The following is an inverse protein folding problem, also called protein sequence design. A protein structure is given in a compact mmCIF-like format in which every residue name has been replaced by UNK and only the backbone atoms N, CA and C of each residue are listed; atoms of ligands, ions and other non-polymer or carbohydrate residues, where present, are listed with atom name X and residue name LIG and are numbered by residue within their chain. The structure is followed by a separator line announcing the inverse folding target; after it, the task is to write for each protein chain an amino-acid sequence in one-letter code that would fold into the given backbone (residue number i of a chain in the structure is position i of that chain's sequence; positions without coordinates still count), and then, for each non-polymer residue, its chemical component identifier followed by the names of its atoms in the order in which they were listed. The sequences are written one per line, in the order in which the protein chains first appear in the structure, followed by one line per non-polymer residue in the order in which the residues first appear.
data_IF_542176000279
#
_entry.id   IF_542176000279
#
_cell.length_a   1.000
_cell.length_b   1.000
_cell.length_c   1.000
_cell.angle_alpha   90.00
_cell.angle_beta   90.00
_cell.angle_gamma   90.00
#
_symmetry.space_group_name_H-M   'P 1'
#
loop_
_entity.id
_entity.type
_entity.pdbx_description
1 polymer ?
#
# COMPACT_ATOMS: atom_id res chain seq x y z
N UNK A 1 13.09 8.76 -21.47
CA UNK A 1 13.07 7.95 -22.32
C UNK A 1 12.89 6.62 -21.28
N UNK A 2 12.11 5.07 -22.11
CA UNK A 2 11.87 3.82 -21.03
C UNK A 2 13.19 3.67 -20.80
N UNK A 3 14.54 3.67 -21.29
CA UNK A 3 15.79 3.15 -21.08
C UNK A 3 16.13 4.22 -20.11
N UNK A 4 16.31 5.66 -19.67
CA UNK A 4 16.09 6.68 -19.33
C UNK A 4 15.80 6.56 -17.86
N UNK A 5 14.86 5.72 -17.77
CA UNK A 5 13.85 5.57 -16.13
C UNK A 5 14.19 4.36 -15.90
N UNK A 6 14.96 3.33 -16.94
CA UNK A 6 15.14 1.67 -16.69
C UNK A 6 16.67 2.31 -15.41
N UNK A 7 17.57 3.17 -16.62
CA UNK A 7 19.17 3.17 -15.73
C UNK A 7 18.46 3.52 -14.22
N UNK A 8 17.76 4.86 -14.24
CA UNK A 8 17.60 5.53 -12.82
C UNK A 8 16.90 4.70 -12.04
N UNK A 9 15.91 3.59 -12.32
CA UNK A 9 15.30 2.44 -11.22
C UNK A 9 16.79 1.70 -11.15
N UNK A 10 17.53 1.13 -11.97
CA UNK A 10 18.50 0.60 -11.27
C UNK A 10 19.81 1.13 -10.99
N UNK A 11 19.99 2.43 -10.54
CA UNK A 11 20.57 3.01 -9.99
C UNK A 11 21.13 2.78 -8.63
N UNK A 12 22.78 3.30 -7.72
CA UNK A 12 22.86 2.52 -6.84
C UNK A 12 22.17 3.52 -5.59
N UNK A 13 21.76 2.06 -5.03
CA UNK A 13 20.97 2.99 -3.64
C UNK A 13 19.30 2.64 -4.11
N UNK A 14 18.99 2.39 -5.15
CA UNK A 14 17.04 2.00 -5.35
C UNK A 14 17.18 0.96 -5.19
N UNK A 15 16.28 0.49 -4.30
CA UNK A 15 16.28 -1.29 -4.24
C UNK A 15 15.31 -1.41 -4.66
N UNK A 16 15.19 -2.67 -5.63
CA UNK A 16 14.01 -3.43 -6.41
C UNK A 16 14.30 -5.05 -5.96
N UNK A 17 12.92 -5.44 -5.77
CA UNK A 17 12.97 -7.00 -5.27
C UNK A 17 12.49 -7.80 -6.23
N UNK A 18 12.24 -8.94 -6.53
CA UNK A 18 11.80 -10.46 -6.94
C UNK A 18 11.20 -11.69 -5.60
N UNK A 19 10.13 -11.90 -5.61
CA UNK A 19 10.45 -13.40 -5.16
C UNK A 19 11.16 -14.74 -6.21
N UNK A 20 12.05 -14.93 -5.70
CA UNK A 20 12.58 -16.26 -5.92
C UNK A 20 12.18 -17.29 -4.83
N UNK A 21 11.59 -18.67 -5.00
CA UNK A 21 11.72 -19.18 -4.53
C UNK A 21 11.00 -19.44 -2.70
N UNK A 22 10.41 -18.50 -2.81
CA UNK A 22 9.83 -18.02 -1.45
C UNK A 22 10.57 -16.74 -0.72
N UNK A 23 11.63 -16.59 -1.24
CA UNK A 23 12.34 -15.47 -0.91
C UNK A 23 12.45 -14.53 -1.43
N UNK A 24 12.64 -12.72 -1.04
CA UNK A 24 12.67 -11.86 -1.25
C UNK A 24 14.68 -11.40 -1.83
N UNK A 25 14.82 -11.33 -3.26
CA UNK A 25 15.76 -11.57 -3.57
C UNK A 25 15.80 -10.11 -5.15
N UNK A 26 17.10 -9.49 -4.96
CA UNK A 26 17.92 -7.99 -5.79
C UNK A 26 16.90 -8.46 -7.24
N UNK A 27 15.98 -7.74 -7.49
CA UNK A 27 15.84 -8.03 -9.17
C UNK A 27 16.77 -7.85 -10.05
N UNK A 28 17.35 -8.24 -11.34
CA UNK A 28 17.78 -7.43 -12.11
C UNK A 28 17.63 -6.65 -12.68
N UNK A 29 18.78 -6.04 -13.63
CA UNK A 29 18.28 -5.10 -14.36
C UNK A 29 17.26 -5.56 -15.91
N UNK A 30 16.78 -6.41 -16.32
CA UNK A 30 16.01 -7.38 -17.05
C UNK A 30 14.99 -7.80 -16.51
N UNK A 31 14.92 -7.94 -15.12
CA UNK A 31 14.08 -8.01 -14.18
C UNK A 31 12.90 -6.22 -13.93
N UNK A 32 13.94 -5.47 -14.06
CA UNK A 32 13.25 -4.40 -13.63
C UNK A 32 12.45 -3.91 -15.12
N UNK A 33 13.66 -3.85 -15.68
CA UNK A 33 12.89 -3.44 -17.25
C UNK A 33 11.42 -4.40 -17.88
N UNK A 34 11.66 -5.71 -17.98
CA UNK A 34 10.22 -6.46 -18.16
C UNK A 34 8.75 -5.92 -17.02
N UNK A 35 9.51 -5.41 -15.82
CA UNK A 35 8.31 -5.16 -14.92
C UNK A 35 8.07 -3.68 -14.92
N UNK A 36 8.27 -2.91 -15.35
CA UNK A 36 8.25 -1.48 -15.73
C UNK A 36 7.38 -1.38 -17.19
N UNK A 37 7.58 -2.38 -18.43
CA UNK A 37 7.32 -1.92 -19.41
C UNK A 37 5.61 -2.10 -19.65
N UNK A 38 5.41 -1.10 -20.04
CA UNK A 38 3.76 -1.01 -20.32
C UNK A 38 2.71 -1.85 -21.15
N UNK A 39 2.20 -2.48 -20.57
CA UNK A 39 1.21 -3.68 -21.28
C UNK A 39 -0.08 -2.82 -21.65
N UNK A 40 -0.71 -2.88 -22.74
CA UNK A 40 -1.97 -2.23 -22.87
C UNK A 40 -2.79 -3.17 -23.90
N UNK A 41 -2.66 -4.71 -22.52
CA UNK A 41 -3.68 -5.21 -22.88
C UNK A 41 -5.21 -4.74 -22.24
N UNK A 42 -5.94 -5.16 -22.47
CA UNK A 42 -7.63 -4.41 -21.83
C UNK A 42 -7.73 -4.91 -20.53
N UNK A 43 -7.99 -4.11 -19.64
CA UNK A 43 -8.53 -4.25 -18.11
C UNK A 43 -7.11 -4.51 -17.38
N UNK A 44 -6.15 -3.74 -17.93
CA UNK A 44 -5.15 -3.57 -16.50
C UNK A 44 -4.87 -2.49 -15.63
N UNK A 45 -5.64 -3.03 -14.24
CA UNK A 45 -5.81 -1.97 -13.27
C UNK A 45 -4.93 -1.36 -12.90
N UNK A 46 -3.76 -1.42 -13.13
CA UNK A 46 -2.07 -0.81 -13.00
C UNK A 46 -2.21 0.84 -13.25
N UNK A 47 -2.77 1.04 -14.40
CA UNK A 47 -2.92 2.30 -14.45
C UNK A 47 -4.33 2.88 -15.08
N UNK A 48 -5.64 2.66 -13.84
CA UNK A 48 -6.34 3.27 -13.40
C UNK A 48 -6.21 4.33 -12.67
N UNK A 49 -6.89 5.16 -12.56
CA UNK A 49 -6.93 6.35 -11.90
C UNK A 49 -7.78 6.26 -10.55
N UNK A 50 -7.24 5.84 -9.35
CA UNK A 50 -7.31 5.26 -8.29
C UNK A 50 -7.60 6.11 -7.18
N UNK A 51 -7.37 7.84 -7.59
CA UNK A 51 -7.70 8.61 -6.59
C UNK A 51 -9.05 8.91 -6.74
N UNK A 52 -10.07 8.75 -7.54
CA UNK A 52 -11.51 9.28 -7.72
C UNK A 52 -11.96 8.04 -6.66
N UNK A 53 -13.32 8.57 -5.49
CA UNK A 53 -14.33 7.59 -5.19
C UNK A 53 -15.04 6.62 -5.88
N UNK A 54 -15.46 5.62 -5.42
CA UNK A 54 -16.30 5.03 -6.01
C UNK A 54 -17.56 4.85 -5.39
N UNK A 55 -19.10 4.57 -6.25
CA UNK A 55 -20.37 4.42 -5.84
C UNK A 55 -20.43 3.09 -5.01
N UNK A 56 -20.16 2.20 -3.80
CA UNK A 56 -20.15 1.19 -3.05
C UNK A 56 -21.10 1.29 -1.50
N UNK A 57 -21.92 0.27 -1.36
CA UNK A 57 -22.60 0.64 -0.48
C UNK A 57 -21.61 -0.21 1.29
N UNK A 58 -21.76 -0.29 2.01
CA UNK A 58 -21.29 -1.02 3.22
C UNK A 58 -21.18 -2.60 2.81
N UNK A 59 -22.69 -2.90 2.41
CA UNK A 59 -22.57 -4.59 2.48
C UNK A 59 -21.80 -5.18 1.17
N UNK A 60 -21.99 -4.19 0.30
CA UNK A 60 -20.64 -4.77 -1.11
C UNK A 60 -19.25 -4.64 -0.69
N UNK A 61 -18.72 -3.60 0.31
CA UNK A 61 -17.67 -3.69 1.00
C UNK A 61 -17.46 -4.90 1.70
N UNK A 62 -18.19 -4.97 2.86
CA UNK A 62 -18.55 -5.89 3.81
C UNK A 62 -18.30 -7.49 3.21
N UNK A 63 -18.71 -7.59 1.77
CA UNK A 63 -18.65 -8.83 0.91
C UNK A 63 -17.17 -8.79 0.40
N UNK A 64 -16.41 -8.04 0.16
CA UNK A 64 -15.10 -8.39 0.02
C UNK A 64 -14.14 -8.89 1.16
N UNK A 65 -14.50 -7.80 2.48
CA UNK A 65 -13.58 -8.30 3.29
C UNK A 65 -14.39 -9.57 4.18
N UNK A 66 -15.79 -10.30 4.35
CA UNK A 66 -15.68 -11.42 4.79
C UNK A 66 -14.78 -12.53 4.43
N UNK A 67 -14.38 -12.68 5.69
CA UNK A 67 -13.22 -13.53 6.40
C UNK A 67 -11.86 -13.44 6.30
N UNK A 68 -12.01 -11.61 6.01
CA UNK A 68 -10.31 -11.31 5.81
C UNK A 68 -9.52 -11.03 7.15
N UNK A 69 -10.27 -11.49 8.66
CA UNK A 69 -9.56 -11.64 9.51
C UNK A 69 -9.96 -10.43 9.75
N UNK A 70 -9.00 -9.14 10.28
CA UNK A 70 -9.17 -8.05 11.43
C UNK A 70 -9.99 -7.32 10.50
N UNK A 71 -10.08 -7.69 9.20
CA UNK A 71 -10.65 -6.80 8.25
C UNK A 71 -12.16 -6.72 7.90
N UNK A 72 -12.38 -7.70 8.99
CA UNK A 72 -13.80 -8.60 8.45
C UNK A 72 -15.27 -7.24 9.18
N UNK A 73 -15.78 -7.05 8.52
CA UNK A 73 -16.94 -6.30 9.00
C UNK A 73 -16.48 -4.75 9.36
N UNK A 74 -15.32 -4.20 8.29
CA UNK A 74 -14.69 -2.57 8.30
C UNK A 74 -15.15 -1.78 6.77
N UNK A 75 -16.25 -2.17 6.32
CA UNK A 75 -16.83 -1.95 5.38
C UNK A 75 -17.17 -0.34 5.57
N UNK A 76 -17.54 0.25 6.60
CA UNK A 76 -17.61 1.72 6.87
C UNK A 76 -16.83 2.70 7.34
N UNK A 77 -15.70 1.79 8.03
CA UNK A 77 -14.29 2.24 7.92
C UNK A 77 -13.55 2.57 6.65
N UNK A 78 -13.76 1.67 5.83
CA UNK A 78 -13.02 1.75 4.56
C UNK A 78 -13.52 2.67 3.56
N UNK A 79 -15.47 2.81 3.59
CA UNK A 79 -16.28 4.14 2.93
C UNK A 79 -15.95 5.19 3.40
N UNK A 80 -15.93 5.29 4.81
CA UNK A 80 -15.06 6.54 5.54
C UNK A 80 -13.89 7.53 4.93
N UNK A 81 -13.56 6.43 5.31
CA UNK A 81 -11.67 6.70 4.41
C UNK A 81 -11.84 6.87 2.84
N UNK A 82 -12.65 6.45 2.30
CA UNK A 82 -12.71 7.24 0.98
C UNK A 82 -13.47 8.39 0.96
N UNK A 83 -14.47 8.47 1.72
CA UNK A 83 -15.30 9.77 1.58
C UNK A 83 -14.68 11.32 1.88
N UNK A 84 -13.31 10.61 2.97
CA UNK A 84 -12.84 11.61 3.65
C UNK A 84 -11.65 11.95 3.07
N UNK A 85 -11.13 11.09 2.15
CA UNK A 85 -9.69 11.37 1.66
C UNK A 85 -9.54 11.09 -0.16
N UNK A 86 -10.48 11.03 -0.56
CA UNK A 86 -11.25 10.45 -2.28
C UNK A 86 -10.08 9.75 -2.02
N UNK A 87 -10.77 8.86 -1.96
CA UNK A 87 -9.34 7.40 -2.28
C UNK A 87 -10.74 6.69 -2.59
N UNK A 88 -10.28 5.40 -3.79
CA UNK A 88 -10.99 4.51 -4.34
C UNK A 88 -11.09 3.42 -3.41
N UNK A 89 -12.47 2.76 -2.40
CA UNK A 89 -12.31 1.76 -1.63
C UNK A 89 -12.25 0.67 -2.17
N UNK A 90 -12.35 0.22 -3.31
CA UNK A 90 -11.53 -1.06 -4.05
C UNK A 90 -10.37 -0.74 -4.10
N UNK A 91 -9.21 -0.09 -4.34
CA UNK A 91 -8.23 -0.19 -4.13
C UNK A 91 -7.45 -0.07 -2.71
N UNK A 92 -8.42 0.48 -1.57
CA UNK A 92 -7.80 0.40 -0.17
C UNK A 92 -8.02 -0.84 0.39
N UNK A 93 -9.06 -1.27 0.12
CA UNK A 93 -9.33 -2.78 0.73
C UNK A 93 -8.49 -3.53 0.05
N UNK A 94 -8.25 -3.60 -1.37
CA UNK A 94 -7.45 -4.87 -2.01
C UNK A 94 -6.11 -4.58 -1.78
N UNK A 95 -5.56 -3.27 -1.27
CA UNK A 95 -4.18 -2.92 -1.01
C UNK A 95 -4.08 -3.53 0.50
N UNK A 96 -4.95 -3.31 1.21
CA UNK A 96 -4.88 -4.02 2.61
C UNK A 96 -4.38 -5.27 2.59
N UNK A 97 -5.57 -5.87 1.90
CA UNK A 97 -5.37 -7.56 1.70
C UNK A 97 -4.06 -8.00 1.60
N UNK A 98 -3.46 -7.25 0.48
CA UNK A 98 -2.44 -7.89 -0.10
C UNK A 98 -1.02 -8.00 1.01
N UNK A 99 -0.95 -6.58 1.57
CA UNK A 99 -0.33 -6.40 2.74
C UNK A 99 -0.41 -7.58 3.92
N UNK A 100 -1.80 -7.50 4.21
CA UNK A 100 -1.83 -8.09 5.64
C UNK A 100 -2.30 -9.88 5.14
N UNK A 101 -1.52 -10.49 4.33
CA UNK A 101 -2.09 -11.82 3.76
C UNK A 101 -3.30 -11.85 4.32
N UNK A 102 -4.32 -10.79 3.15
CA UNK A 102 -5.46 -11.50 3.91
C UNK A 102 -6.16 -11.13 4.98
N UNK A 103 -5.52 -10.00 5.97
CA UNK A 103 -5.93 -9.60 7.40
C UNK A 103 -5.93 -10.56 8.27
N UNK A 104 -4.43 -11.81 7.90
CA UNK A 104 -4.47 -13.16 8.41
C UNK A 104 -3.54 -13.12 9.47
N UNK A 105 -2.17 -12.37 8.45
CA UNK A 105 -0.22 -12.51 9.09
C UNK A 105 -0.99 -11.80 10.42
N UNK A 106 -0.04 -12.40 11.70
CA UNK A 106 0.47 -12.01 12.76
C UNK A 106 0.16 -10.42 12.88
N UNK A 107 1.14 -9.74 12.00
CA UNK A 107 1.41 -8.34 11.97
C UNK A 107 0.01 -7.46 12.01
N UNK A 108 -0.91 -8.04 10.75
CA UNK A 108 -2.04 -7.47 10.82
C UNK A 108 -2.59 -7.49 12.20
N UNK A 109 -2.62 -8.70 13.12
CA UNK A 109 -3.65 -8.17 14.38
C UNK A 109 -2.91 -7.22 15.80
N UNK A 110 -1.79 -6.86 15.36
CA UNK A 110 -1.82 -5.78 15.65
C UNK A 110 -0.13 -5.63 16.36
N UNK A 111 0.47 -4.60 16.80
CA UNK A 111 1.72 -5.22 17.88
C UNK A 111 0.92 -4.54 18.99
N UNK A 112 1.45 -5.28 20.20
CA UNK A 112 0.98 -4.56 21.53
C UNK A 112 2.10 -4.21 21.83
N UNK A 113 2.38 -2.84 22.55
CA UNK A 113 3.13 -2.05 23.07
C UNK A 113 2.69 -1.08 24.11
N UNK A 114 3.78 -1.33 25.26
CA UNK A 114 3.39 -0.46 26.60
C UNK A 114 1.46 -0.17 27.02
N UNK A 115 1.05 -1.05 27.06
CA UNK A 115 -0.86 -1.66 27.30
C UNK A 115 -1.72 -0.99 25.73
N UNK A 116 -1.35 -0.53 24.99
CA UNK A 116 -2.02 -0.34 23.81
C UNK A 116 -1.36 -1.47 22.28
N UNK A 117 -2.21 -1.78 21.43
CA UNK A 117 -1.95 -2.32 20.20
C UNK A 117 -1.90 -1.24 19.28
N UNK A 118 -1.08 -1.95 18.01
CA UNK A 118 -0.83 -0.89 17.56
C UNK A 118 -0.88 -1.51 15.33
N UNK A 119 -1.86 -1.03 14.84
CA UNK A 119 -1.95 -1.33 13.63
C UNK A 119 -1.46 -0.78 12.63
N UNK A 120 -0.90 -1.60 11.47
CA UNK A 120 -0.53 -1.03 10.22
C UNK A 120 -0.86 -2.21 8.83
N UNK A 121 -1.96 -1.42 7.83
CA UNK A 121 -2.59 -2.38 7.00
C UNK A 121 -1.92 -2.07 5.28
N UNK A 122 -0.69 -1.11 5.51
CA UNK A 122 -0.51 -0.98 4.27
C UNK A 122 1.07 -0.34 4.01
N UNK A 123 1.81 -1.49 4.64
CA UNK A 123 3.05 -1.43 4.65
C UNK A 123 3.57 0.06 5.21
N UNK A 124 3.08 0.84 5.84
CA UNK A 124 3.34 2.39 5.70
C UNK A 124 4.61 2.27 6.72
N UNK A 125 6.12 3.21 6.59
CA UNK A 125 7.06 2.45 7.64
C UNK A 125 7.48 1.76 8.41
N UNK A 126 8.53 1.86 9.16
CA UNK A 126 8.88 0.78 9.77
C UNK A 126 7.33 0.16 10.71
N UNK A 127 7.41 -1.31 10.66
CA UNK A 127 6.34 -1.29 11.86
C UNK A 127 6.56 -3.13 12.34
N UNK A 128 7.24 -3.31 13.34
CA UNK A 128 7.94 -4.55 13.81
C UNK A 128 8.11 -3.99 15.49
N UNK A 129 8.16 -5.31 16.09
CA UNK A 129 8.75 -5.04 17.69
C UNK A 129 9.71 -4.00 18.17
N UNK A 130 11.03 -3.95 17.21
CA UNK A 130 12.23 -3.28 17.52
C UNK A 130 11.82 -1.82 16.94
N UNK A 131 11.03 -1.21 15.43
CA UNK A 131 10.40 -0.26 15.49
C UNK A 131 9.79 0.21 16.69
N UNK A 132 8.53 -0.52 17.05
CA UNK A 132 7.77 0.18 18.38
C UNK A 132 8.78 0.29 19.35
N UNK A 133 9.57 -0.50 19.88
CA UNK A 133 10.18 -0.18 20.96
C UNK A 133 11.41 1.21 20.74
N UNK A 134 11.85 1.22 19.49
CA UNK A 134 12.88 2.51 19.23
C UNK A 134 12.07 3.56 19.08
N UNK A 135 10.68 4.04 18.54
CA UNK A 135 9.72 4.78 18.43
C UNK A 135 9.98 5.07 16.87
N UNK A 136 10.92 4.12 16.08
CA UNK A 136 10.20 4.33 14.75
C UNK A 136 9.65 4.18 13.84
N UNK A 137 8.33 3.65 14.90
CA UNK A 137 7.45 2.99 13.90
C UNK A 137 6.03 4.53 13.31
N UNK A 138 5.62 3.71 12.08
CA UNK A 138 5.13 5.16 11.96
C UNK A 138 3.19 4.96 12.65
N UNK A 139 2.99 3.91 12.65
CA UNK A 139 1.59 3.65 13.11
C UNK A 139 1.70 4.18 14.59
N UNK A 140 3.01 3.91 15.49
CA UNK A 140 2.93 4.49 16.84
C UNK A 140 2.90 6.08 16.62
N UNK A 141 4.00 6.07 15.64
CA UNK A 141 3.60 8.11 15.85
C UNK A 141 2.41 8.81 15.97
N UNK A 142 1.67 8.39 14.36
CA UNK A 142 0.03 8.40 14.13
C UNK A 142 -1.11 8.44 14.93
N UNK A 143 -0.55 7.25 15.66
CA UNK A 143 -1.49 7.04 17.25
C UNK A 143 -2.58 5.79 16.55
N UNK A 144 -2.04 4.96 15.66
CA UNK A 144 -3.20 3.64 14.73
C UNK A 144 -3.76 3.11 15.82
N UNK A 145 -3.88 3.47 16.79
CA UNK A 145 -4.63 2.29 18.31
C UNK A 145 -5.96 1.54 18.02
N UNK A 146 -6.07 1.19 16.69
CA UNK A 146 -7.50 0.59 16.79
C UNK A 146 -7.13 0.48 14.85
N UNK A 147 -8.27 -0.85 14.22
CA UNK A 147 -8.27 -0.85 12.90
C UNK A 147 -8.95 -0.11 12.09
N UNK A 148 -9.96 0.88 12.71
CA UNK A 148 -10.67 2.18 12.05
C UNK A 148 -9.09 3.45 11.78
N UNK A 149 -8.62 3.32 12.92
CA UNK A 149 -7.76 4.37 12.78
C UNK A 149 -6.12 4.10 11.84
N UNK A 150 -6.36 3.16 11.72
CA UNK A 150 -5.17 2.57 10.97
C UNK A 150 -5.83 2.67 9.57
N UNK A 151 -6.52 2.14 9.12
CA UNK A 151 -7.49 2.17 8.00
C UNK A 151 -7.77 3.68 7.65
N UNK A 152 -8.11 4.48 8.06
CA UNK A 152 -8.06 6.09 8.18
C UNK A 152 -7.03 6.49 7.75
N UNK A 153 -5.90 6.23 8.56
CA UNK A 153 -4.45 7.04 8.23
C UNK A 153 -3.72 6.63 7.34
N UNK A 154 -3.60 5.08 6.54
CA UNK A 154 -2.97 5.08 5.33
C UNK A 154 -3.91 5.73 4.39
N UNK A 155 -5.22 5.43 4.04
CA UNK A 155 -6.17 6.45 3.49
C UNK A 155 -5.62 7.86 3.21
N UNK A 156 -5.32 8.53 4.34
CA UNK A 156 -4.78 9.69 4.24
C UNK A 156 -3.18 9.95 3.59
N UNK A 157 -2.44 9.03 3.94
CA UNK A 157 -1.00 8.93 3.49
C UNK A 157 -1.24 8.43 2.17
N UNK A 158 -1.89 7.63 1.52
CA UNK A 158 -2.08 7.53 0.17
C UNK A 158 -2.15 8.48 -0.48
N UNK A 159 -3.48 9.25 0.07
CA UNK A 159 -3.70 10.38 -0.49
C UNK A 159 -2.69 11.65 -0.34
N UNK A 160 -2.69 12.18 0.69
CA UNK A 160 -1.22 13.66 1.14
C UNK A 160 -0.09 13.14 0.39
N UNK A 161 0.79 11.91 0.42
CA UNK A 161 1.84 11.24 0.06
C UNK A 161 2.42 11.11 -1.63
N UNK A 162 0.77 10.24 -2.15
CA UNK A 162 1.14 10.09 -3.41
C UNK A 162 0.32 11.06 -4.46
N UNK A 163 -1.39 10.74 -3.80
CA UNK A 163 -2.37 11.26 -5.21
C UNK A 163 -1.89 12.84 -5.24
N UNK A 164 -1.60 13.73 -4.37
CA UNK A 164 -1.33 15.12 -4.23
C UNK A 164 -0.45 15.43 -5.24
N UNK A 165 0.58 14.37 -4.88
CA UNK A 165 1.76 14.78 -5.56
C UNK A 165 2.12 14.00 -7.08
N UNK A 166 0.31 14.28 -7.66
CA UNK A 166 0.20 13.10 -9.07
C UNK A 166 0.71 11.78 -9.35
N UNK A 167 0.74 10.80 -8.17
CA UNK A 167 0.57 9.30 -8.39
C UNK A 167 -0.50 8.92 -7.79
N UNK A 168 -1.35 8.85 -9.06
CA UNK A 168 -2.73 8.70 -8.59
C UNK A 168 -3.01 7.32 -9.90
N UNK A 169 -1.85 6.24 -9.94
CA UNK A 169 -2.19 4.73 -10.27
C UNK A 169 -1.43 3.86 -9.67
N UNK A 170 -1.13 2.47 -9.93
CA UNK A 170 -0.74 1.74 -9.29
C UNK A 170 0.81 1.81 -9.35
N UNK A 171 0.77 1.85 -10.84
CA UNK A 171 1.90 2.09 -11.87
C UNK A 171 2.89 3.40 -11.44
N UNK A 172 2.35 4.55 -11.17
CA UNK A 172 2.69 6.09 -10.71
C UNK A 172 3.07 5.22 -9.32
N UNK A 173 2.78 4.96 -8.45
CA UNK A 173 2.66 4.65 -6.96
C UNK A 173 4.18 3.54 -7.09
N UNK A 174 4.17 2.79 -7.85
CA UNK A 174 5.45 1.93 -7.92
C UNK A 174 6.16 2.23 -8.19
N UNK A 175 6.46 2.77 -9.64
CA UNK A 175 7.48 3.29 -10.53
C UNK A 175 8.25 4.55 -10.78
N UNK A 176 6.97 5.68 -10.32
CA UNK A 176 6.91 7.35 -10.70
C UNK A 176 7.86 7.50 -11.81
N UNK A 177 7.11 7.79 -12.98
CA UNK A 177 7.79 8.01 -14.37
C UNK A 177 7.86 9.22 -14.35
N UNK A 178 7.11 10.40 -13.26
CA UNK A 178 7.77 11.74 -13.17
C UNK A 178 9.40 11.81 -12.68
N UNK A 179 9.97 10.92 -11.87
CA UNK A 179 11.03 11.29 -10.79
C UNK A 179 11.45 9.90 -10.84
N UNK A 180 11.73 8.92 -11.78
CA UNK A 180 12.06 7.56 -11.51
C UNK A 180 13.30 7.11 -10.48
N UNK A 181 12.94 6.22 -10.22
CA UNK A 181 13.99 5.54 -8.94
C UNK A 181 13.45 6.66 -7.24
N UNK A 182 12.57 7.50 -7.68
CA UNK A 182 12.25 8.27 -6.36
C UNK A 182 10.96 7.78 -5.53
N UNK A 183 10.57 8.12 -4.80
CA UNK A 183 9.28 8.17 -3.64
C UNK A 183 8.12 7.16 -3.94
N UNK A 184 8.93 5.79 -4.11
CA UNK A 184 8.17 4.45 -4.77
C UNK A 184 7.37 4.07 -3.67
N UNK A 185 6.27 3.36 -3.52
CA UNK A 185 5.87 2.89 -2.51
C UNK A 185 6.29 1.72 -2.18
N UNK A 186 6.77 0.53 -2.90
CA UNK A 186 7.15 -0.76 -2.60
C UNK A 186 8.46 -1.09 -3.40
N UNK A 187 9.64 -1.95 -3.26
CA UNK A 187 10.61 -2.30 -3.67
C UNK A 187 10.11 -3.40 -4.59
#
# INVERSE_FOLDING_TARGET
TCDEAVQLQTSKGVLNTKEDNGQFVNASKADVEQAMAIKRQNHNISYMDISEPVSMDEKEVNQLLKGKGVLENKGDAFLKAQDKYDVNVIYLVSHALVETGHGRSELSKGIKFKGKTYYNFYGIGAFDEDAMKHGHSYAKKQKWTSPERAIMGGARFVREDFFDKGQISLYQMRWNPSNPGQHQYAS
#
